data_IF_896299082544
#
_entry.id   IF_896299082544
#
_cell.length_a   1.000
_cell.length_b   1.000
_cell.length_c   1.000
_cell.angle_alpha   90.00
_cell.angle_beta   90.00
_cell.angle_gamma   90.00
#
_symmetry.space_group_name_H-M   'P 1'
#
loop_
_entity.id
_entity.type
_entity.pdbx_description
1 polymer ?
#
# COMPACT_ATOMS: atom_id res chain seq x y z
N UNK A 1 -1.64 -9.88 -21.97
CA UNK A 1 -0.76 -8.51 -21.07
C UNK A 1 -1.58 -8.35 -19.73
N UNK A 2 -0.71 -9.28 -18.86
CA UNK A 2 -1.11 -8.57 -17.67
C UNK A 2 -0.45 -7.45 -16.60
N UNK A 3 -1.34 -6.42 -17.05
CA UNK A 3 -1.89 -5.20 -16.43
C UNK A 3 -1.65 -4.93 -15.03
N UNK A 4 -0.66 -5.84 -14.17
CA UNK A 4 -0.46 -6.24 -13.00
C UNK A 4 0.08 -4.61 -12.35
N UNK A 5 -0.98 -2.89 -12.77
CA UNK A 5 0.23 -2.81 -11.92
C UNK A 5 -0.73 -2.68 -10.03
N UNK A 6 0.30 -2.84 -9.48
CA UNK A 6 0.79 -3.41 -8.01
C UNK A 6 -0.06 -1.86 -7.13
N UNK A 7 -1.07 -1.86 -7.49
CA UNK A 7 -2.06 -0.85 -6.91
C UNK A 7 -1.40 -0.32 -5.49
N UNK A 8 0.34 0.36 -4.90
CA UNK A 8 0.39 0.47 -3.86
C UNK A 8 -0.74 0.84 -2.41
N UNK A 9 -1.29 -0.52 -1.61
CA UNK A 9 -2.16 0.07 -1.08
C UNK A 9 -1.48 0.66 0.16
N UNK A 10 -2.04 2.06 0.22
CA UNK A 10 -1.50 3.03 1.32
C UNK A 10 -1.84 2.45 2.68
N UNK A 11 -1.20 1.35 3.67
CA UNK A 11 -1.52 1.15 4.76
C UNK A 11 -1.34 1.86 5.69
N UNK A 12 -2.16 2.46 6.31
CA UNK A 12 -2.50 3.43 7.90
C UNK A 12 -1.05 2.89 8.63
N UNK A 13 0.06 3.36 9.15
CA UNK A 13 0.91 3.21 10.03
C UNK A 13 0.04 2.57 11.75
N UNK A 14 0.99 1.56 12.18
CA UNK A 14 0.48 0.86 13.49
C UNK A 14 0.38 2.20 14.58
N UNK A 15 1.50 2.72 14.47
CA UNK A 15 1.58 3.84 15.44
C UNK A 15 0.47 5.04 15.37
N UNK A 16 -0.09 5.87 14.47
CA UNK A 16 -0.98 6.19 14.10
C UNK A 16 -2.76 5.50 14.83
N UNK A 17 -2.39 4.34 14.73
CA UNK A 17 -3.49 3.27 14.88
C UNK A 17 -4.04 3.97 16.57
N UNK A 18 -2.70 3.35 16.89
CA UNK A 18 -2.21 3.66 19.01
C UNK A 18 -2.52 5.05 19.13
N UNK A 19 -2.11 5.54 18.55
CA UNK A 19 -2.40 7.43 18.79
C UNK A 19 -3.83 7.89 18.69
N UNK A 20 -4.75 7.45 17.87
CA UNK A 20 -6.18 7.19 17.97
C UNK A 20 -6.90 6.81 19.01
N UNK A 21 -6.20 5.56 18.93
CA UNK A 21 -6.74 4.61 20.30
C UNK A 21 -7.05 5.29 21.45
N UNK A 22 -6.05 5.90 21.57
CA UNK A 22 -5.62 6.83 23.05
C UNK A 22 -6.35 8.23 23.09
N UNK A 23 -6.87 8.90 22.23
CA UNK A 23 -7.55 10.15 21.54
C UNK A 23 -8.64 10.04 20.99
N UNK A 24 -9.62 8.88 21.71
CA UNK A 24 -10.95 8.35 20.96
C UNK A 24 -11.77 7.93 22.09
N UNK A 25 -12.92 8.39 21.53
CA UNK A 25 -14.15 7.68 22.88
C UNK A 25 -13.80 6.29 22.70
N UNK A 26 -14.40 5.60 23.81
CA UNK A 26 -14.82 4.86 24.09
C UNK A 26 -15.56 3.80 23.03
N UNK A 27 -16.62 4.41 22.69
CA UNK A 27 -17.22 3.99 21.18
C UNK A 27 -16.43 3.20 20.00
N UNK A 28 -15.56 4.50 19.77
CA UNK A 28 -14.74 4.36 18.61
C UNK A 28 -13.35 3.28 18.61
N UNK A 29 -12.96 3.60 20.37
CA UNK A 29 -11.47 2.60 20.37
C UNK A 29 -11.64 1.26 20.15
N UNK A 30 -12.45 0.33 20.44
CA UNK A 30 -12.87 -1.06 20.04
C UNK A 30 -12.31 -1.14 18.36
N UNK A 31 -13.16 -0.39 17.84
CA UNK A 31 -13.41 -0.40 16.03
C UNK A 31 -11.59 -0.01 15.63
N UNK A 32 -11.00 1.10 16.52
CA UNK A 32 -9.78 1.54 16.27
C UNK A 32 -8.46 0.35 16.63
N UNK A 33 -8.86 -0.39 17.44
CA UNK A 33 -7.94 -1.70 18.21
C UNK A 33 -7.73 -2.68 17.22
N UNK A 34 -9.31 -3.20 16.54
CA UNK A 34 -9.26 -4.41 15.94
C UNK A 34 -8.51 -3.90 14.40
N UNK A 35 -8.59 -2.57 13.74
CA UNK A 35 -7.88 -1.93 12.60
C UNK A 35 -6.80 -2.32 13.27
N UNK A 36 -6.11 -1.65 14.45
CA UNK A 36 -4.23 -2.42 14.91
C UNK A 36 -3.79 -3.26 14.62
N UNK A 37 -4.96 -4.22 15.16
CA UNK A 37 -4.27 -6.00 15.08
C UNK A 37 -4.18 -6.47 14.07
N UNK A 38 -5.33 -5.80 13.02
CA UNK A 38 -5.19 -6.28 12.07
C UNK A 38 -4.13 -6.05 10.66
N UNK A 39 -4.25 -4.61 11.42
CA UNK A 39 -2.45 -4.01 10.72
C UNK A 39 -1.64 -4.24 10.64
N UNK A 40 -1.05 -4.88 12.09
CA UNK A 40 0.36 -5.63 12.39
C UNK A 40 0.19 -6.80 11.65
N UNK A 41 -0.68 -7.87 12.11
CA UNK A 41 -0.85 -9.26 11.09
C UNK A 41 -0.71 -8.82 9.32
N UNK A 42 -0.92 -7.90 9.38
CA UNK A 42 -0.28 -7.98 8.21
C UNK A 42 1.18 -6.95 7.86
N UNK A 43 1.46 -6.50 8.56
CA UNK A 43 2.65 -6.18 7.76
C UNK A 43 3.82 -7.09 8.59
N UNK A 44 3.58 -8.21 9.43
CA UNK A 44 4.34 -9.46 9.83
C UNK A 44 3.92 -10.34 8.69
N UNK A 45 3.14 -10.40 7.84
CA UNK A 45 3.14 -11.26 6.54
C UNK A 45 3.61 -10.66 5.72
N UNK A 46 3.69 -9.35 5.57
CA UNK A 46 4.18 -9.10 3.88
C UNK A 46 5.82 -9.41 3.92
N UNK A 47 6.38 -9.68 5.31
CA UNK A 47 8.24 -9.97 5.17
C UNK A 47 8.18 -11.50 4.75
N UNK A 48 7.10 -12.13 4.22
CA UNK A 48 7.30 -13.54 3.96
C UNK A 48 6.85 -13.94 2.48
N UNK A 49 6.28 -12.81 2.00
CA UNK A 49 6.39 -12.56 0.19
C UNK A 49 7.89 -13.07 -0.65
N UNK A 50 8.13 -13.89 -0.69
CA UNK A 50 9.17 -14.27 -1.56
C UNK A 50 10.10 -13.54 -1.67
N UNK A 51 11.23 -13.68 -1.95
CA UNK A 51 12.10 -13.01 -2.69
C UNK A 51 12.39 -13.51 -4.07
N UNK A 52 11.13 -12.99 -4.82
CA UNK A 52 11.46 -13.29 -6.43
C UNK A 52 12.72 -12.19 -6.78
N UNK A 53 13.57 -13.43 -7.83
CA UNK A 53 14.50 -13.05 -7.59
C UNK A 53 14.69 -11.89 -8.90
N UNK A 54 15.40 -10.55 -8.99
CA UNK A 54 15.73 -9.95 -9.99
C UNK A 54 15.79 -10.66 -11.37
N UNK A 55 14.77 -10.98 -12.41
CA UNK A 55 15.25 -11.07 -13.53
C UNK A 55 15.76 -10.00 -14.40
N UNK A 56 16.78 -9.54 -14.14
CA UNK A 56 17.82 -8.65 -14.89
C UNK A 56 18.02 -9.33 -15.92
N UNK A 57 17.22 -8.60 -16.71
CA UNK A 57 17.43 -9.25 -18.12
C UNK A 57 17.45 -7.50 -18.25
N UNK A 58 19.02 -7.20 -18.29
CA UNK A 58 19.61 -6.15 -18.47
C UNK A 58 19.78 -5.77 -20.53
N UNK A 59 18.62 -5.27 -21.07
CA UNK A 59 18.58 -4.74 -22.33
C UNK A 59 18.96 -3.21 -22.30
N UNK A 60 20.16 -3.19 -21.99
CA UNK A 60 20.86 -1.60 -22.89
C UNK A 60 20.78 -1.34 -23.65
N UNK A 61 18.99 -0.24 -24.24
CA UNK A 61 19.14 0.35 -25.54
C UNK A 61 18.51 1.09 -25.42
N UNK A 62 19.06 2.67 -25.10
CA UNK A 62 19.38 3.83 -25.82
C UNK A 62 17.60 4.79 -25.70
N UNK A 63 17.73 5.53 -25.17
CA UNK A 63 17.35 7.35 -25.57
C UNK A 63 15.87 7.64 -26.17
N UNK A 64 15.84 8.73 -25.67
CA UNK A 64 14.29 9.77 -26.21
C UNK A 64 12.93 9.38 -25.77
N UNK A 65 12.10 10.29 -25.21
CA UNK A 65 11.94 11.75 -24.60
C UNK A 65 10.46 11.52 -23.62
N UNK A 66 10.84 12.86 -22.97
CA UNK A 66 9.49 13.05 -21.83
C UNK A 66 8.34 13.31 -22.92
N UNK A 67 6.93 13.18 -22.43
CA UNK A 67 6.40 14.27 -21.98
C UNK A 67 5.66 13.70 -20.63
N UNK A 68 5.27 15.02 -19.89
CA UNK A 68 4.36 14.66 -19.19
C UNK A 68 2.99 14.12 -19.86
N UNK A 69 2.21 13.38 -18.14
CA UNK A 69 0.64 14.03 -18.48
C UNK A 69 0.24 13.58 -16.56
N UNK A 70 -0.52 14.73 -16.08
CA UNK A 70 -0.90 13.97 -14.80
C UNK A 70 -2.16 13.60 -15.36
N UNK A 71 -2.41 12.81 -14.35
CA UNK A 71 -3.70 12.00 -14.97
C UNK A 71 -4.87 11.13 -13.93
N UNK A 72 -5.66 12.09 -13.39
CA UNK A 72 -6.51 11.71 -12.38
C UNK A 72 -6.92 10.19 -12.27
N UNK A 73 -7.42 9.41 -11.11
CA UNK A 73 -7.88 8.50 -10.75
C UNK A 73 -9.74 8.72 -10.91
N UNK A 74 -9.94 8.41 -11.55
CA UNK A 74 -11.37 8.83 -12.41
C UNK A 74 -12.06 7.25 -11.32
N UNK A 75 -12.84 7.39 -10.10
CA UNK A 75 -13.73 6.44 -9.83
C UNK A 75 -15.37 6.52 -10.28
N UNK A 76 -15.27 5.60 -11.34
CA UNK A 76 -17.20 5.52 -11.97
C UNK A 76 -17.18 4.91 -10.75
N UNK A 77 -18.14 5.49 -10.21
CA UNK A 77 -19.33 4.22 -9.21
C UNK A 77 -20.12 3.85 -9.84
N UNK A 78 -20.94 2.75 -9.41
CA UNK A 78 -21.60 2.09 -9.69
C UNK A 78 -22.67 1.97 -8.52
#
# INVERSE_FOLDING_TARGET
>A
MNNNKKCKKKIIPPYLLEYIANNCDSNDKKCILNTLEHVNELMKKSVKEDPHPPKDNSIIYNKKTLPETENTCSSSGK
#
